data_IF_054100287436
#
_entry.id   IF_054100287436
#
_cell.length_a   1.000
_cell.length_b   1.000
_cell.length_c   1.000
_cell.angle_alpha   90.00
_cell.angle_beta   90.00
_cell.angle_gamma   90.00
#
_symmetry.space_group_name_H-M   'P 1'
#
loop_
_entity.id
_entity.type
_entity.pdbx_description
1 polymer ?
#
# COMPACT_ATOMS: atom_id res chain seq x y z
N UNK A 1 -9.36 -12.90 -15.83
CA UNK A 1 -10.26 -12.21 -15.16
C UNK A 1 -10.01 -11.13 -14.51
N UNK A 2 -10.48 -10.27 -14.83
CA UNK A 2 -10.31 -8.47 -14.42
C UNK A 2 -11.09 -8.47 -12.91
N UNK A 3 -9.95 -8.53 -11.71
CA UNK A 3 -10.57 -8.67 -9.94
C UNK A 3 -11.52 -6.76 -9.78
N UNK A 4 -12.58 -7.04 -10.04
CA UNK A 4 -13.29 -5.81 -9.44
C UNK A 4 -13.03 -5.40 -8.57
N UNK A 5 -12.85 -3.61 -8.45
CA UNK A 5 -12.28 -3.20 -7.31
C UNK A 5 -13.65 -3.05 -6.31
N UNK A 6 -13.29 -3.37 -5.36
CA UNK A 6 -14.05 -3.19 -3.73
C UNK A 6 -15.09 -1.42 -3.76
N UNK A 7 -15.77 -2.00 -4.22
CA UNK A 7 -17.13 -0.41 -4.21
C UNK A 7 -17.31 -0.20 -2.50
N UNK A 8 -16.25 0.50 -1.75
CA UNK A 8 -17.09 1.25 -0.60
C UNK A 8 -17.87 2.51 -0.95
N UNK A 9 -19.51 2.18 -0.61
CA UNK A 9 -20.40 2.89 -0.56
C UNK A 9 -20.65 3.59 1.62
N UNK A 10 -20.75 4.84 1.03
CA UNK A 10 -20.71 5.46 2.16
C UNK A 10 -22.26 6.09 2.64
N UNK A 11 -22.52 5.87 3.42
CA UNK A 11 -24.27 6.75 3.69
C UNK A 11 -24.18 8.12 4.26
N UNK A 12 -22.58 8.51 4.74
CA UNK A 12 -22.45 9.52 5.38
C UNK A 12 -22.43 10.88 3.89
N UNK A 13 -23.38 12.02 4.62
CA UNK A 13 -24.26 12.95 3.64
C UNK A 13 -22.68 13.93 3.09
N UNK A 14 -21.77 13.59 4.10
CA UNK A 14 -20.61 14.36 3.57
C UNK A 14 -19.41 13.19 2.77
N UNK A 15 -19.77 12.22 2.72
CA UNK A 15 -18.94 11.08 1.85
C UNK A 15 -18.43 11.93 0.29
N UNK A 16 -17.47 11.71 0.24
CA UNK A 16 -16.94 12.39 -1.46
C UNK A 16 -15.99 11.34 -1.67
N UNK A 17 -16.27 11.48 -3.18
CA UNK A 17 -15.37 10.42 -4.18
C UNK A 17 -13.67 11.00 -4.09
N UNK A 18 -12.64 10.82 -3.27
CA UNK A 18 -11.43 11.19 -3.53
C UNK A 18 -10.60 10.12 -4.10
N UNK A 19 -9.55 10.26 -5.08
CA UNK A 19 -8.31 9.22 -5.82
C UNK A 19 -6.80 10.02 -5.36
N UNK A 20 -6.23 9.08 -4.75
CA UNK A 20 -5.05 9.52 -4.31
C UNK A 20 -3.76 10.01 -5.64
N UNK A 21 -4.49 9.34 -7.01
CA UNK A 21 -4.10 10.06 -8.14
C UNK A 21 -2.64 10.31 -7.99
N UNK A 22 -1.98 11.80 -8.18
CA UNK A 22 -0.75 11.87 -8.01
C UNK A 22 -0.08 12.00 -7.02
N UNK A 23 -0.89 11.92 -5.53
CA UNK A 23 0.28 11.39 -4.47
C UNK A 23 0.68 9.92 -4.77
N UNK A 24 0.44 8.39 -5.58
CA UNK A 24 0.85 7.93 -6.15
C UNK A 24 2.23 8.19 -6.49
N UNK A 25 2.47 8.97 -7.50
CA UNK A 25 3.35 8.86 -8.42
C UNK A 25 4.92 10.18 -7.68
N UNK A 26 5.62 9.70 -7.55
CA UNK A 26 6.85 10.44 -7.14
C UNK A 26 7.07 11.82 -8.39
N UNK A 27 7.32 13.08 -7.65
CA UNK A 27 8.02 13.80 -8.72
C UNK A 27 8.81 14.81 -7.58
N UNK A 28 9.62 15.72 -8.52
CA UNK A 28 10.05 16.70 -7.42
C UNK A 28 9.37 17.44 -6.30
N UNK A 29 8.37 18.01 -7.31
CA UNK A 29 7.33 18.74 -6.39
C UNK A 29 6.48 18.46 -5.18
N UNK A 30 6.51 16.86 -5.62
CA UNK A 30 5.23 16.19 -4.92
C UNK A 30 6.19 14.66 -4.42
N UNK A 31 7.22 14.51 -3.40
CA UNK A 31 7.98 14.00 -3.59
C UNK A 31 7.68 12.68 -2.61
N UNK A 32 6.47 12.94 -1.57
CA UNK A 32 6.18 11.89 -0.95
C UNK A 32 4.97 11.05 -1.54
N UNK A 33 5.21 9.75 -1.85
CA UNK A 33 4.07 8.65 -1.81
C UNK A 33 3.92 7.74 -1.20
N UNK A 34 3.69 8.23 0.20
CA UNK A 34 2.80 7.51 1.22
C UNK A 34 1.78 7.70 1.44
N UNK A 35 0.79 6.96 0.29
CA UNK A 35 -0.85 6.62 0.50
C UNK A 35 -0.85 5.31 1.02
N UNK A 36 -2.42 5.22 1.79
CA UNK A 36 -2.93 3.95 2.07
C UNK A 36 -2.96 3.05 1.22
N UNK A 37 -2.60 1.83 1.65
CA UNK A 37 -2.29 1.14 0.67
C UNK A 37 -3.05 -0.72 1.12
N UNK A 38 -3.57 -1.20 0.28
CA UNK A 38 -4.23 -2.65 0.53
C UNK A 38 -2.92 -3.82 0.89
N UNK A 39 -3.30 -4.76 1.56
CA UNK A 39 -2.34 -5.53 1.85
C UNK A 39 -2.80 -6.60 1.41
N UNK A 40 -2.30 -7.09 0.05
CA UNK A 40 -2.71 -8.55 -0.94
C UNK A 40 -2.81 -9.69 0.09
N UNK A 41 -1.82 -9.56 1.20
CA UNK A 41 -1.42 -11.03 1.90
C UNK A 41 -2.80 -11.36 3.23
N UNK A 42 -3.28 -9.77 3.82
CA UNK A 42 -4.09 -9.71 4.38
C UNK A 42 -5.38 -10.92 3.68
N UNK A 43 -6.40 -11.75 4.60
CA UNK A 43 -7.37 -11.86 4.41
C UNK A 43 -8.43 -11.08 4.13
N UNK A 44 -9.50 -10.91 4.01
CA UNK A 44 -11.04 -9.93 3.69
C UNK A 44 -11.31 -9.84 5.26
N UNK A 45 -11.87 -9.25 6.04
CA UNK A 45 -12.08 -9.24 7.34
C UNK A 45 -13.79 -9.36 7.39
N UNK A 46 -14.52 -10.58 7.44
CA UNK A 46 -16.10 -10.26 7.56
C UNK A 46 -16.79 -8.92 8.64
N UNK A 47 -17.68 -8.88 8.20
CA UNK A 47 -18.26 -8.52 6.68
C UNK A 47 -17.79 -7.41 6.14
N UNK A 48 -16.88 -7.15 6.25
CA UNK A 48 -16.16 -6.21 5.14
C UNK A 48 -15.13 -6.83 3.98
N UNK A 49 -15.67 -6.96 3.22
CA UNK A 49 -14.79 -8.13 2.28
C UNK A 49 -13.59 -7.15 1.39
N UNK A 50 -13.57 -6.11 2.37
CA UNK A 50 -11.93 -5.73 2.01
C UNK A 50 -10.69 -5.73 2.80
N UNK A 51 -9.85 -6.23 1.83
CA UNK A 51 -8.31 -6.64 3.40
C UNK A 51 -8.10 -5.03 3.82
N UNK A 52 -6.95 -5.40 4.69
CA UNK A 52 -6.74 -4.45 5.79
C UNK A 52 -5.37 -2.97 4.61
N UNK A 53 -5.75 -2.07 5.39
CA UNK A 53 -5.14 -1.13 4.96
C UNK A 53 -4.07 -0.73 5.77
N UNK A 54 -2.83 -0.36 5.27
CA UNK A 54 -1.41 0.28 6.17
C UNK A 54 -1.03 1.72 5.11
N UNK A 55 -0.53 2.62 4.94
CA UNK A 55 0.53 3.59 4.83
C UNK A 55 1.43 2.93 4.11
N UNK A 56 1.84 3.40 2.99
CA UNK A 56 3.05 2.48 2.46
C UNK A 56 3.98 2.68 3.07
N UNK A 57 4.59 3.60 3.82
CA UNK A 57 6.00 3.68 4.51
C UNK A 57 5.92 2.54 5.70
N UNK A 58 4.81 2.52 6.26
CA UNK A 58 4.34 1.42 7.42
C UNK A 58 4.21 -0.18 6.75
N UNK A 59 3.68 -0.15 5.51
CA UNK A 59 3.43 -1.66 5.31
C UNK A 59 4.63 -2.55 5.28
N UNK A 60 6.03 -2.36 5.32
CA UNK A 60 7.19 -3.20 5.30
C UNK A 60 6.94 -3.92 6.84
N UNK A 61 7.16 -2.67 7.84
CA UNK A 61 6.79 -3.37 9.20
C UNK A 61 5.53 -4.52 9.46
N UNK A 62 4.67 -4.30 8.71
CA UNK A 62 3.34 -5.04 9.10
C UNK A 62 3.78 -6.37 8.38
N UNK A 63 4.16 -6.32 6.66
CA UNK A 63 4.33 -7.14 6.05
C UNK A 63 5.81 -8.28 7.22
N UNK A 64 6.82 -7.42 7.91
CA UNK A 64 7.59 -8.35 8.83
C UNK A 64 6.74 -9.18 10.02
N UNK A 65 5.87 -8.32 10.66
CA UNK A 65 5.26 -8.58 11.81
C UNK A 65 4.02 -9.67 11.68
N UNK A 66 3.86 -9.98 10.49
CA UNK A 66 2.17 -10.38 10.53
C UNK A 66 2.26 -11.37 9.52
N UNK A 67 3.29 -10.94 8.64
CA UNK A 67 3.06 -12.22 7.30
C UNK A 67 4.85 -12.72 7.20
N UNK A 68 5.43 -13.01 8.20
CA UNK A 68 6.75 -13.50 8.60
C UNK A 68 7.33 -14.33 7.20
N UNK A 69 5.89 -15.19 6.38
CA UNK A 69 6.60 -16.26 5.38
C UNK A 69 7.04 -15.37 4.53
N UNK A 70 6.35 -14.20 3.84
CA UNK A 70 6.56 -12.92 2.75
C UNK A 70 8.06 -12.20 3.27
N UNK A 71 8.95 -12.49 4.33
CA UNK A 71 9.97 -11.80 4.56
C UNK A 71 11.05 -12.16 4.67
N UNK A 72 12.05 -11.66 4.07
CA UNK A 72 13.65 -12.09 4.37
C UNK A 72 14.30 -11.35 5.37
N UNK A 73 14.70 -11.89 6.33
CA UNK A 73 15.43 -11.27 7.19
C UNK A 73 17.44 -10.65 6.61
N UNK A 74 17.55 -11.56 5.56
CA UNK A 74 19.09 -11.21 5.04
C UNK A 74 18.83 -10.05 4.78
N UNK A 75 17.70 -9.77 3.27
CA UNK A 75 17.96 -8.35 2.39
C UNK A 75 16.98 -7.57 3.31
N UNK A 76 16.30 -8.14 4.47
CA UNK A 76 15.37 -6.98 4.81
C UNK A 76 14.18 -6.41 3.89
N UNK A 77 13.88 -7.48 3.39
CA UNK A 77 13.03 -7.40 2.39
C UNK A 77 11.55 -8.17 2.37
N UNK A 78 10.10 -7.84 1.60
CA UNK A 78 8.96 -8.69 1.02
C UNK A 78 10.05 -9.44 0.20
N UNK A 79 9.04 -11.19 0.07
CA UNK A 79 9.69 -11.67 -0.92
C UNK A 79 8.15 -12.29 -1.22
N UNK A 80 7.99 -12.86 -2.39
CA UNK A 80 6.92 -13.53 -2.87
C UNK A 80 5.74 -12.75 -3.22
N UNK A 81 6.24 -11.71 -2.88
CA UNK A 81 4.67 -10.26 -3.68
C UNK A 81 4.21 -10.62 -5.11
N UNK A 82 2.99 -10.39 -5.11
CA UNK A 82 2.69 -10.30 -6.90
C UNK A 82 3.57 -8.65 -6.92
N UNK A 83 3.55 -8.84 -8.58
CA UNK A 83 4.54 -7.99 -9.12
C UNK A 83 3.38 -6.60 -9.07
N UNK A 84 2.08 -6.54 -9.31
CA UNK A 84 1.43 -4.96 -9.16
C UNK A 84 1.57 -4.62 -7.19
N UNK A 85 1.74 -5.39 -6.46
CA UNK A 85 1.81 -5.09 -4.79
C UNK A 85 3.18 -4.51 -4.79
N UNK A 86 4.21 -5.36 -5.12
CA UNK A 86 6.14 -5.08 -5.11
C UNK A 86 5.92 -3.60 -5.44
N UNK A 87 5.72 -3.09 -6.63
CA UNK A 87 5.22 -1.65 -7.53
C UNK A 87 4.50 -0.74 -6.51
N UNK A 88 3.39 -0.83 -5.77
CA UNK A 88 2.64 -0.09 -5.23
C UNK A 88 3.50 0.17 -3.83
N UNK A 89 4.42 -0.81 -3.15
CA UNK A 89 5.41 -0.53 -1.67
C UNK A 89 6.85 0.32 -2.46
N UNK A 90 7.14 -0.14 -3.39
CA UNK A 90 8.42 0.40 -3.92
C UNK A 90 8.80 1.78 -3.76
N UNK A 91 9.73 2.41 -3.02
CA UNK A 91 10.52 3.69 -2.44
C UNK A 91 11.14 3.76 -3.69
N UNK A 92 11.35 4.57 -4.13
CA UNK A 92 12.26 4.99 -5.14
C UNK A 92 13.83 5.97 -4.55
N UNK A 93 14.58 5.34 -5.05
CA UNK A 93 16.43 6.60 -4.27
C UNK A 93 16.00 7.83 -4.05
N UNK A 94 15.40 8.42 -5.27
CA UNK A 94 14.84 9.69 -5.14
C UNK A 94 13.44 10.03 -4.57
N UNK A 95 12.86 9.33 -4.12
CA UNK A 95 11.52 9.41 -2.83
C UNK A 95 12.32 9.55 -1.59
N UNK A 96 13.27 8.71 -1.50
CA UNK A 96 14.03 8.61 0.06
C UNK A 96 15.05 9.87 0.17
N UNK A 97 15.38 10.32 -0.89
CA UNK A 97 16.26 11.24 -0.52
C UNK A 97 16.16 12.42 -0.40
N UNK A 98 14.79 12.71 -1.21
CA UNK A 98 13.74 13.90 -0.95
C UNK A 98 13.42 14.30 0.52
N UNK A 99 12.79 12.58 0.59
CA UNK A 99 12.37 12.56 2.46
C UNK A 99 13.58 13.18 3.54
N UNK A 100 14.87 13.01 2.88
CA UNK A 100 15.80 12.80 3.93
C UNK A 100 15.95 11.81 4.32
N UNK A 101 15.97 10.79 4.18
CA UNK A 101 16.55 9.22 4.36
C UNK A 101 17.01 8.40 3.30
#
# INVERSE_FOLDING_TARGET
>A
TARATPKCSSTCPRSHAFSYGHAKKYSANTPCTNVPTFCTLCLPIPPRKSPAVFWKYSMLRHIQSVHPRFWDDSEHAPINLSPQFALNLAISREEMIAQGV
#
